data_IF_250752330422
#
_entry.id   IF_250752330422
#
_cell.length_a   1.000
_cell.length_b   1.000
_cell.length_c   1.000
_cell.angle_alpha   90.00
_cell.angle_beta   90.00
_cell.angle_gamma   90.00
#
_symmetry.space_group_name_H-M   'P 1'
#
loop_
_entity.id
_entity.type
_entity.pdbx_description
1 polymer ?
#
# COMPACT_ATOMS: atom_id res chain seq x y z
N UNK A 1 11.95 21.51 29.62
CA UNK A 1 11.48 21.02 28.26
C UNK A 1 11.84 19.41 28.22
N UNK A 2 11.18 18.70 29.05
CA UNK A 2 11.60 17.11 29.10
C UNK A 2 11.05 16.40 27.93
N UNK A 3 11.47 16.33 27.21
CA UNK A 3 10.72 15.58 26.38
C UNK A 3 10.34 13.73 27.08
N UNK A 4 9.29 13.66 27.22
CA UNK A 4 8.54 12.46 27.85
C UNK A 4 8.76 11.33 26.14
N UNK A 5 9.78 10.91 26.12
CA UNK A 5 9.80 10.01 25.18
C UNK A 5 9.78 8.88 25.89
N UNK A 6 9.02 7.59 25.69
CA UNK A 6 8.58 6.18 26.18
C UNK A 6 10.40 5.29 26.67
N UNK A 7 10.94 5.32 27.59
CA UNK A 7 12.42 4.20 27.57
C UNK A 7 11.90 3.01 27.39
N UNK A 8 11.03 2.42 26.47
CA UNK A 8 10.51 0.98 26.18
C UNK A 8 11.44 0.37 25.12
N UNK A 9 12.39 1.15 24.48
CA UNK A 9 13.11 0.10 23.63
C UNK A 9 14.20 -0.63 24.31
N UNK A 10 14.50 -1.51 24.08
CA UNK A 10 15.10 -2.59 24.70
C UNK A 10 16.67 -3.27 23.63
N UNK A 11 16.06 -2.05 22.50
CA UNK A 11 17.62 -2.62 21.77
C UNK A 11 18.10 -0.93 21.53
N UNK A 12 19.29 -1.04 22.07
CA UNK A 12 19.87 0.57 22.48
C UNK A 12 20.98 0.22 21.63
N UNK A 13 21.65 -1.20 21.47
CA UNK A 13 23.01 -0.98 20.58
C UNK A 13 22.70 -1.31 19.33
N UNK A 14 23.48 -0.11 18.65
CA UNK A 14 23.41 -0.46 17.07
C UNK A 14 24.58 -0.81 16.19
N UNK A 15 24.67 -1.83 15.44
CA UNK A 15 25.53 -2.74 14.81
C UNK A 15 25.59 -1.83 13.35
N UNK A 16 26.66 -1.37 12.59
CA UNK A 16 26.65 -0.90 11.35
C UNK A 16 27.65 -1.63 10.67
N UNK A 17 27.18 -1.60 8.84
CA UNK A 17 27.54 -2.14 8.23
C UNK A 17 28.25 -1.41 7.15
N UNK A 18 29.07 -1.64 6.34
CA UNK A 18 28.98 0.06 5.19
C UNK A 18 28.26 -1.60 4.02
N UNK A 19 27.49 -0.46 2.88
CA UNK A 19 27.19 -1.45 2.04
C UNK A 19 27.76 -0.60 0.16
N UNK A 20 27.86 -1.40 -0.76
CA UNK A 20 27.62 -0.56 -1.52
C UNK A 20 26.06 -0.56 -2.53
N UNK A 21 25.98 0.28 -3.51
CA UNK A 21 24.77 0.26 -4.18
C UNK A 21 23.67 -0.74 -4.56
N UNK A 22 24.35 -1.38 -5.02
CA UNK A 22 23.97 -2.85 -5.58
C UNK A 22 23.20 -3.16 -4.09
N UNK A 23 24.45 -3.77 -3.31
CA UNK A 23 24.12 -4.38 -2.49
C UNK A 23 22.95 -4.01 -1.61
N UNK A 24 23.13 -3.13 -1.26
CA UNK A 24 21.45 -1.92 -0.69
C UNK A 24 20.67 -2.46 -1.43
N UNK A 25 20.41 -2.55 -2.66
CA UNK A 25 19.42 -2.54 -3.45
C UNK A 25 18.46 -4.16 -3.23
N UNK A 26 19.53 -4.72 -3.46
CA UNK A 26 19.27 -6.76 -2.76
C UNK A 26 18.45 -6.89 -2.21
N UNK A 27 19.70 -5.95 -0.64
CA UNK A 27 18.62 -6.08 0.48
C UNK A 27 17.31 -5.95 0.86
N UNK A 28 17.06 -4.40 -0.03
CA UNK A 28 15.93 -3.78 -0.37
C UNK A 28 14.50 -4.61 -1.01
N UNK A 29 14.98 -5.14 -2.23
CA UNK A 29 14.44 -5.79 -2.64
C UNK A 29 14.09 -7.16 -1.90
N UNK A 30 14.76 -7.93 -1.02
CA UNK A 30 14.86 -8.96 -0.46
C UNK A 30 13.38 -8.80 0.96
N UNK A 31 13.67 -7.20 1.64
CA UNK A 31 13.30 -6.83 2.60
C UNK A 31 10.96 -7.12 2.02
N UNK A 32 11.77 -6.20 0.86
CA UNK A 32 10.05 -5.73 0.25
C UNK A 32 9.10 -7.39 -0.18
N UNK A 33 9.95 -8.43 -0.85
CA UNK A 33 9.77 -10.06 -1.24
C UNK A 33 8.54 -9.89 0.32
N UNK A 34 9.40 -10.17 1.10
CA UNK A 34 8.99 -11.07 2.17
C UNK A 34 8.60 -9.85 3.25
N UNK A 35 7.97 -9.09 2.81
CA UNK A 35 7.20 -8.01 3.75
C UNK A 35 7.80 -7.70 5.00
N UNK A 36 9.11 -7.79 5.35
CA UNK A 36 9.20 -6.86 6.20
C UNK A 36 10.47 -5.83 6.79
N UNK A 37 10.70 -5.31 7.50
CA UNK A 37 11.32 -4.49 7.65
C UNK A 37 13.22 -4.50 7.09
N UNK A 38 13.98 -4.12 6.47
CA UNK A 38 15.60 -4.48 6.07
C UNK A 38 16.31 -4.72 7.11
N UNK A 39 15.48 -4.28 8.51
CA UNK A 39 16.37 -4.39 9.99
C UNK A 39 16.23 -5.63 9.98
N UNK A 40 14.98 -6.32 10.10
CA UNK A 40 14.20 -7.37 10.56
C UNK A 40 14.58 -8.43 9.33
N UNK A 41 15.27 -8.37 8.23
CA UNK A 41 15.57 -8.91 7.20
C UNK A 41 17.11 -9.54 8.04
N UNK A 42 18.17 -8.16 7.70
CA UNK A 42 19.03 -8.44 8.90
C UNK A 42 19.25 -9.53 10.26
N UNK A 43 18.14 -9.34 10.97
CA UNK A 43 18.24 -9.60 12.21
C UNK A 43 17.87 -10.92 11.90
N UNK A 44 17.05 -11.40 11.02
CA UNK A 44 16.74 -12.64 10.48
C UNK A 44 17.89 -13.67 10.16
N UNK A 45 18.78 -12.90 9.35
CA UNK A 45 19.69 -13.72 8.95
C UNK A 45 21.12 -14.20 9.96
N UNK A 46 20.36 -13.04 10.48
CA UNK A 46 21.97 -12.79 11.64
C UNK A 46 22.00 -13.55 12.56
N UNK A 47 20.51 -13.43 13.23
CA UNK A 47 20.62 -13.98 14.43
C UNK A 47 19.37 -15.17 14.31
N UNK A 48 18.95 -15.57 13.24
CA UNK A 48 17.40 -16.31 12.90
C UNK A 48 16.10 -15.84 13.96
N UNK A 49 16.19 -14.73 14.42
CA UNK A 49 15.16 -13.95 15.20
C UNK A 49 14.02 -13.83 13.89
N UNK A 50 13.11 -14.51 14.01
CA UNK A 50 11.75 -14.19 13.41
C UNK A 50 11.00 -13.02 13.62
N UNK A 51 11.05 -12.05 12.82
CA UNK A 51 9.97 -10.69 12.74
C UNK A 51 9.09 -10.82 13.35
N UNK A 52 8.58 -9.97 14.57
CA UNK A 52 7.08 -9.67 15.23
C UNK A 52 6.25 -9.12 14.11
N UNK A 53 4.86 -9.41 14.25
CA UNK A 53 4.01 -9.47 13.15
C UNK A 53 3.89 -7.60 13.15
N UNK A 54 4.18 -7.03 14.02
CA UNK A 54 4.23 -5.47 13.69
C UNK A 54 5.41 -5.03 12.72
N UNK A 55 6.44 -5.49 12.92
CA UNK A 55 7.74 -5.68 11.96
C UNK A 55 7.20 -5.65 10.40
N UNK A 56 5.55 -6.29 10.08
CA UNK A 56 5.40 -6.70 8.37
C UNK A 56 5.22 -5.29 8.34
N UNK A 57 6.07 -4.84 7.24
CA UNK A 57 6.09 -3.68 6.21
C UNK A 57 4.39 -4.01 5.67
N UNK A 58 3.53 -2.58 5.77
CA UNK A 58 2.66 -3.03 5.01
C UNK A 58 3.18 -3.07 3.47
N UNK A 59 2.76 -4.17 2.89
CA UNK A 59 2.82 -4.42 1.02
C UNK A 59 2.59 -2.75 0.56
N UNK A 60 3.68 -2.96 0.05
CA UNK A 60 3.73 -1.64 -0.88
C UNK A 60 2.62 -1.17 -1.27
N UNK A 61 2.18 0.19 -1.15
CA UNK A 61 0.43 1.09 -1.39
C UNK A 61 -0.61 0.74 -1.18
N UNK A 62 -0.66 0.79 0.25
CA UNK A 62 -2.27 0.47 0.87
C UNK A 62 -2.65 1.85 0.90
N UNK A 63 -1.68 3.01 0.88
CA UNK A 63 -1.97 4.42 0.73
C UNK A 63 -2.33 5.07 -0.48
N UNK A 64 -1.42 4.31 -1.39
CA UNK A 64 -1.57 4.95 -2.69
C UNK A 64 -2.58 4.06 -3.64
N UNK A 65 -3.26 2.91 -3.16
CA UNK A 65 -4.24 2.28 -3.45
C UNK A 65 -5.44 2.26 -3.08
N UNK A 66 -5.74 2.81 -1.69
CA UNK A 66 -6.80 3.56 -1.06
C UNK A 66 -6.96 4.73 -1.85
N UNK A 67 -6.00 5.86 -1.82
CA UNK A 67 -5.75 7.08 -2.68
C UNK A 67 -6.98 6.77 -4.21
N UNK A 68 -6.54 5.93 -4.66
CA UNK A 68 -6.79 5.29 -5.83
C UNK A 68 -8.45 5.04 -5.87
N UNK A 69 -8.53 3.86 -5.10
CA UNK A 69 -9.82 3.52 -4.79
C UNK A 69 -10.71 5.23 -4.64
N UNK A 70 -10.24 5.73 -3.87
CA UNK A 70 -11.07 7.19 -3.36
C UNK A 70 -11.17 7.97 -5.28
N UNK A 71 -10.47 8.15 -5.51
CA UNK A 71 -10.04 9.04 -7.13
C UNK A 71 -11.68 8.30 -8.28
N UNK A 72 -11.56 6.92 -7.95
CA UNK A 72 -12.20 5.96 -8.95
C UNK A 72 -13.53 6.16 -8.40
N UNK A 73 -13.85 6.44 -7.30
CA UNK A 73 -15.27 6.86 -6.97
C UNK A 73 -15.92 8.23 -6.74
N UNK A 74 -14.76 8.88 -6.99
CA UNK A 74 -15.02 10.92 -7.51
C UNK A 74 -15.92 10.81 -8.71
N UNK A 75 -14.97 9.94 -9.52
CA UNK A 75 -15.35 9.76 -11.10
C UNK A 75 -16.43 9.31 -11.45
N UNK A 76 -16.63 7.89 -10.79
CA UNK A 76 -18.23 7.71 -11.27
C UNK A 76 -18.80 8.50 -10.36
N UNK A 77 -19.23 9.53 -9.09
CA UNK A 77 -20.12 9.94 -8.71
C UNK A 77 -20.11 11.19 -10.04
N UNK A 78 -19.05 11.52 -10.59
CA UNK A 78 -19.62 12.65 -11.40
C UNK A 78 -19.88 12.25 -12.42
N UNK A 79 -19.37 10.90 -13.05
CA UNK A 79 -20.41 10.67 -14.01
C UNK A 79 -21.25 10.10 -14.22
N UNK A 80 -22.41 10.21 -13.04
CA UNK A 80 -23.66 9.97 -12.71
C UNK A 80 -24.47 10.80 -12.67
N UNK A 81 -24.00 12.05 -11.77
CA UNK A 81 -23.87 13.57 -12.01
C UNK A 81 -24.60 14.26 -13.88
N UNK A 82 -23.53 13.98 -14.33
CA UNK A 82 -23.42 14.22 -15.90
C UNK A 82 -24.47 13.04 -16.63
N UNK A 83 -25.10 12.04 -16.16
CA UNK A 83 -25.94 11.27 -17.19
C UNK A 83 -27.52 11.77 -16.47
N UNK A 84 -27.22 11.70 -15.20
CA UNK A 84 -28.70 12.55 -14.45
C UNK A 84 -29.33 13.57 -14.97
N UNK A 85 -28.23 14.52 -16.20
CA UNK A 85 -28.24 15.56 -17.02
C UNK A 85 -28.26 15.70 -18.15
N UNK A 86 -28.16 14.17 -19.03
CA UNK A 86 -27.89 14.41 -20.11
C UNK A 86 -29.39 13.64 -20.66
N UNK A 87 -30.16 14.23 -21.42
CA UNK A 87 -31.58 14.38 -22.11
C UNK A 87 -31.33 13.24 -22.92
N UNK A 88 -30.19 12.57 -23.38
CA UNK A 88 -29.67 11.87 -24.61
C UNK A 88 -29.59 10.18 -24.14
N UNK A 89 -30.75 8.99 -24.59
CA UNK A 89 -30.36 7.47 -24.10
C UNK A 89 -28.76 7.47 -24.50
N UNK A 90 -28.27 7.88 -25.47
CA UNK A 90 -27.21 7.15 -25.94
C UNK A 90 -25.65 8.06 -24.64
N UNK A 91 -26.20 8.88 -24.09
CA UNK A 91 -24.80 9.60 -23.24
C UNK A 91 -25.59 8.28 -21.41
N UNK A 92 -26.33 7.64 -21.60
CA UNK A 92 -26.94 6.82 -20.26
C UNK A 92 -26.10 5.31 -20.78
N UNK A 93 -26.06 4.62 -21.63
CA UNK A 93 -25.68 3.46 -22.05
C UNK A 93 -23.63 3.90 -21.84
N UNK A 94 -23.19 5.00 -22.08
CA UNK A 94 -21.78 5.27 -21.99
C UNK A 94 -21.69 5.16 -20.54
N UNK A 95 -22.61 6.36 -19.87
CA UNK A 95 -22.27 6.48 -18.33
C UNK A 95 -22.07 4.67 -17.98
N UNK A 96 -23.22 4.01 -18.37
CA UNK A 96 -23.19 2.60 -17.44
C UNK A 96 -22.01 2.10 -18.12
N UNK A 97 -21.66 1.54 -19.27
CA UNK A 97 -20.16 1.02 -19.14
C UNK A 97 -19.56 1.49 -18.71
N UNK A 98 -18.71 3.20 -18.39
CA UNK A 98 -17.66 3.82 -17.44
C UNK A 98 -17.80 3.35 -16.05
N UNK A 99 -19.22 3.38 -15.47
CA UNK A 99 -19.47 2.72 -14.31
C UNK A 99 -19.09 1.71 -14.02
N UNK A 100 -19.56 0.08 -14.77
CA UNK A 100 -18.95 -0.81 -14.89
C UNK A 100 -17.33 -0.91 -15.01
N UNK A 101 -16.55 -0.23 -15.49
CA UNK A 101 -14.89 -0.52 -15.81
C UNK A 101 -14.22 0.12 -14.61
N UNK A 102 -15.40 1.43 -13.84
CA UNK A 102 -14.75 1.74 -12.44
C UNK A 102 -14.80 0.99 -11.54
N UNK A 103 -15.42 0.37 -11.39
CA UNK A 103 -16.17 -1.23 -10.73
C UNK A 103 -15.24 -1.94 -10.22
N UNK A 104 -14.95 -2.82 -11.43
CA UNK A 104 -13.95 -3.84 -12.56
C UNK A 104 -12.83 -3.07 -12.21
N UNK A 105 -12.28 -1.67 -11.87
CA UNK A 105 -10.81 -1.70 -11.42
C UNK A 105 -11.05 -1.10 -10.24
N UNK A 106 -12.12 -0.91 -9.12
CA UNK A 106 -11.74 -0.77 -8.12
C UNK A 106 -11.79 -2.25 -7.39
N UNK A 107 -12.68 -3.41 -7.91
CA UNK A 107 -12.59 -5.27 -7.24
C UNK A 107 -11.10 -4.92 -7.34
N UNK A 108 -10.65 -5.41 -8.60
CA UNK A 108 -8.97 -5.48 -8.75
C UNK A 108 -8.11 -4.81 -8.12
N UNK A 109 -8.36 -3.50 -7.56
CA UNK A 109 -7.01 -2.84 -6.30
C UNK A 109 -7.63 -3.73 -4.89
N UNK A 110 -9.27 -3.85 -4.64
CA UNK A 110 -9.44 -4.33 -3.38
C UNK A 110 -8.51 -5.76 -3.51
N UNK A 111 -8.84 -6.70 -4.57
CA UNK A 111 -8.43 -8.16 -4.82
C UNK A 111 -6.80 -7.90 -4.08
N UNK A 112 -5.98 -7.34 -4.69
CA UNK A 112 -4.45 -7.01 -4.80
C UNK A 112 -4.09 -6.71 -3.16
N UNK A 113 -5.53 -5.78 -2.59
CA UNK A 113 -4.49 -5.32 -1.67
C UNK A 113 -5.02 -6.38 -0.31
N UNK A 114 -5.81 -7.90 -0.78
CA UNK A 114 -6.13 -9.22 0.20
C UNK A 114 -7.38 -8.23 0.55
N UNK A 115 -8.47 -7.71 0.26
CA UNK A 115 -9.47 -7.18 1.25
C UNK A 115 -10.72 -7.61 0.48
N UNK A 116 -12.19 -7.67 0.80
CA UNK A 116 -13.23 -8.06 0.27
C UNK A 116 -13.29 -6.61 -0.38
N UNK A 117 -14.18 -5.99 -1.61
CA UNK A 117 -14.60 -4.91 -2.17
C UNK A 117 -16.00 -4.44 -1.80
#
# INVERSE_FOLDING_TARGET
MSKSGSEKRQRAISLKARFTDAEAVLIRDQAARTGVSVAALIRYAVLHQHPPKSSRTPPLDREAAAQMIGKLGQVAGALRAAADQADEVQCAAIVDAAHRDLADMRAALFEALGRLP
#
